data_IF_724936169830
#
_entry.id   IF_724936169830
#
_cell.length_a   1.000
_cell.length_b   1.000
_cell.length_c   1.000
_cell.angle_alpha   90.00
_cell.angle_beta   90.00
_cell.angle_gamma   90.00
#
_symmetry.space_group_name_H-M   'P 1'
#
loop_
_entity.id
_entity.type
_entity.pdbx_description
1 polymer ?
#
# COMPACT_ATOMS: atom_id res chain seq x y z
N UNK A 1 3.49 36.46 -72.62
CA UNK A 1 4.17 37.49 -71.84
C UNK A 1 4.96 36.95 -70.82
N UNK A 2 6.40 36.96 -70.64
CA UNK A 2 7.17 37.26 -69.35
C UNK A 2 7.38 35.55 -68.67
N UNK A 3 8.65 35.17 -68.40
CA UNK A 3 9.81 33.93 -68.95
C UNK A 3 10.34 33.52 -66.87
N UNK A 4 11.17 33.45 -66.90
CA UNK A 4 10.73 32.07 -65.86
C UNK A 4 11.81 32.18 -64.62
N UNK A 5 11.44 31.19 -63.69
CA UNK A 5 13.00 30.44 -62.64
C UNK A 5 13.02 30.93 -61.71
N UNK A 6 13.88 30.46 -60.54
CA UNK A 6 14.49 29.04 -60.10
C UNK A 6 13.92 28.63 -59.31
N UNK A 7 14.30 27.60 -58.85
CA UNK A 7 15.11 26.14 -57.59
C UNK A 7 15.36 26.98 -56.48
N UNK A 8 15.26 26.94 -55.10
CA UNK A 8 16.07 26.38 -54.06
C UNK A 8 15.89 27.20 -53.00
N UNK A 9 15.01 27.33 -51.92
CA UNK A 9 15.42 27.21 -50.22
C UNK A 9 14.51 26.45 -49.47
N UNK A 10 15.21 25.31 -49.39
CA UNK A 10 16.01 24.78 -47.55
C UNK A 10 14.77 24.90 -46.93
N UNK A 11 14.98 23.28 -46.47
CA UNK A 11 14.75 22.58 -45.35
C UNK A 11 14.98 22.93 -44.44
N UNK A 12 14.21 23.84 -43.59
CA UNK A 12 14.62 24.16 -41.87
C UNK A 12 13.38 23.37 -40.99
N UNK A 13 13.45 22.38 -41.23
CA UNK A 13 13.12 21.23 -40.12
C UNK A 13 14.69 20.61 -38.85
N UNK A 14 14.43 21.04 -37.64
CA UNK A 14 15.98 21.23 -37.05
C UNK A 14 16.24 22.19 -36.21
N UNK A 15 15.38 22.69 -35.06
CA UNK A 15 16.43 23.01 -33.93
C UNK A 15 14.93 23.70 -33.14
N UNK A 16 13.93 22.52 -32.74
CA UNK A 16 13.16 23.08 -31.31
C UNK A 16 12.96 22.14 -30.17
N UNK A 17 13.20 21.02 -30.23
CA UNK A 17 13.34 20.24 -29.34
C UNK A 17 14.67 19.50 -29.13
N UNK A 18 14.99 20.52 -27.98
CA UNK A 18 15.57 19.84 -26.69
C UNK A 18 15.33 20.66 -25.53
N UNK A 19 13.83 20.51 -24.68
CA UNK A 19 13.99 20.76 -23.04
C UNK A 19 12.44 21.26 -22.81
N UNK A 20 12.12 19.64 -23.13
CA UNK A 20 11.13 19.06 -22.29
C UNK A 20 11.70 18.09 -21.07
N UNK A 21 12.24 19.12 -20.14
CA UNK A 21 12.67 18.12 -18.81
C UNK A 21 11.14 18.07 -18.50
N UNK A 22 10.68 16.56 -18.51
CA UNK A 22 9.41 16.29 -17.81
C UNK A 22 9.48 16.87 -16.00
N UNK A 23 9.02 17.51 -15.69
CA UNK A 23 8.82 18.17 -14.61
C UNK A 23 8.02 16.83 -14.00
N UNK A 24 8.65 16.38 -12.78
CA UNK A 24 8.07 15.75 -12.05
C UNK A 24 6.73 16.29 -12.09
N UNK A 25 5.86 15.57 -11.58
CA UNK A 25 4.95 16.29 -10.75
C UNK A 25 5.29 15.70 -9.60
N UNK A 26 5.66 17.20 -8.67
CA UNK A 26 5.95 16.80 -7.28
C UNK A 26 4.22 16.21 -6.43
N UNK A 27 4.50 15.31 -6.01
CA UNK A 27 2.79 14.83 -5.49
C UNK A 27 2.81 15.25 -3.95
N UNK A 28 2.74 15.89 -3.07
CA UNK A 28 2.76 16.10 -1.76
C UNK A 28 2.70 15.15 -0.52
N UNK A 29 2.63 14.02 -0.93
CA UNK A 29 2.53 13.02 -0.05
C UNK A 29 0.96 12.82 0.93
N UNK A 30 0.20 14.20 0.83
CA UNK A 30 -1.07 14.53 1.46
C UNK A 30 -1.98 13.62 1.59
N UNK A 31 -3.10 13.13 1.93
CA UNK A 31 -4.27 13.03 1.79
C UNK A 31 -5.69 13.92 2.11
N UNK A 32 -5.98 14.67 0.72
CA UNK A 32 -6.42 15.91 1.12
C UNK A 32 -7.75 15.87 1.30
N UNK A 33 -8.50 13.95 0.94
CA UNK A 33 -9.93 14.00 0.90
C UNK A 33 -10.11 13.59 2.89
N UNK A 34 -8.87 13.63 3.13
CA UNK A 34 -9.61 13.37 4.80
C UNK A 34 -9.69 14.64 5.33
N UNK A 35 -9.98 16.08 4.97
CA UNK A 35 -9.75 17.25 5.45
C UNK A 35 -11.14 17.22 5.85
N UNK A 36 -11.09 17.75 7.02
CA UNK A 36 -12.48 18.82 7.08
C UNK A 36 -12.48 20.26 7.29
N UNK A 37 -12.89 20.44 6.08
CA UNK A 37 -12.44 22.43 5.57
C UNK A 37 -13.50 23.17 6.81
N UNK A 38 -14.44 22.64 7.22
CA UNK A 38 -15.22 23.35 8.08
C UNK A 38 -14.72 23.96 9.65
N UNK A 39 -13.79 22.91 9.81
CA UNK A 39 -12.87 23.30 10.96
C UNK A 39 -12.00 24.28 10.73
N UNK A 40 -11.08 25.58 11.17
CA UNK A 40 -10.32 26.27 10.96
C UNK A 40 -8.72 25.59 10.97
N UNK A 41 -8.07 25.48 10.45
CA UNK A 41 -6.43 24.69 10.71
C UNK A 41 -5.91 25.29 12.45
N UNK A 42 -6.10 26.97 12.36
CA UNK A 42 -5.84 27.44 13.65
C UNK A 42 -6.15 27.04 14.99
N UNK A 43 -7.66 26.66 14.78
CA UNK A 43 -8.08 26.10 15.72
C UNK A 43 -7.87 24.78 16.25
N UNK A 44 -7.89 24.00 15.64
CA UNK A 44 -8.05 22.23 15.63
C UNK A 44 -7.29 21.56 13.99
N UNK A 45 -5.46 21.68 13.89
CA UNK A 45 -5.01 21.27 13.26
C UNK A 45 -5.47 19.72 13.25
N UNK A 46 -5.55 18.83 13.92
CA UNK A 46 -5.76 17.40 13.96
C UNK A 46 -7.23 16.85 13.10
N UNK A 47 -8.04 17.67 13.83
CA UNK A 47 -9.41 17.81 12.91
C UNK A 47 -9.64 18.19 11.82
N UNK A 48 -8.97 19.61 11.39
CA UNK A 48 -9.16 20.39 9.88
C UNK A 48 -8.36 18.85 9.03
N UNK A 49 -7.27 18.06 9.27
CA UNK A 49 -6.58 17.09 8.58
C UNK A 49 -7.38 15.95 8.73
N UNK A 50 -7.88 15.56 9.59
CA UNK A 50 -8.12 14.06 9.69
C UNK A 50 -9.69 14.15 9.92
N UNK A 51 -10.66 15.30 10.08
CA UNK A 51 -12.03 15.03 10.59
C UNK A 51 -12.85 14.37 9.74
N UNK A 52 -12.87 14.40 8.30
CA UNK A 52 -13.45 13.56 7.44
C UNK A 52 -13.12 11.95 7.76
N UNK A 53 -11.76 11.44 8.32
CA UNK A 53 -11.40 10.21 8.17
C UNK A 53 -12.25 9.57 9.43
N UNK A 54 -11.90 10.49 10.57
CA UNK A 54 -12.69 10.42 12.35
C UNK A 54 -14.13 9.99 12.00
N UNK A 55 -14.97 10.57 10.93
CA UNK A 55 -16.64 10.54 11.24
C UNK A 55 -16.50 9.27 9.83
N UNK A 56 -15.83 8.78 9.09
CA UNK A 56 -16.30 7.74 7.88
C UNK A 56 -15.23 6.09 8.91
N UNK A 57 -14.51 6.05 9.40
CA UNK A 57 -13.92 4.91 9.82
C UNK A 57 -14.34 4.67 10.72
N UNK A 58 -14.94 3.47 10.57
CA UNK A 58 -14.91 2.38 11.90
C UNK A 58 -14.09 1.78 12.89
N UNK A 59 -13.93 2.02 13.95
CA UNK A 59 -13.25 0.68 14.79
C UNK A 59 -13.30 -0.38 14.10
N UNK A 60 -12.62 -1.80 13.62
CA UNK A 60 -13.00 -3.13 13.24
C UNK A 60 -13.11 -3.72 14.39
N UNK A 61 -13.88 -4.41 14.77
CA UNK A 61 -14.53 -5.42 16.05
C UNK A 61 -13.66 -5.92 16.83
N UNK A 62 -12.18 -6.39 16.28
CA UNK A 62 -11.11 -7.19 16.76
C UNK A 62 -10.21 -6.11 17.06
N UNK A 63 -10.12 -4.63 17.23
CA UNK A 63 -9.70 -3.72 17.46
C UNK A 63 -9.68 -2.90 18.36
N UNK A 64 -8.91 -2.46 19.44
CA UNK A 64 -9.01 -1.32 20.63
C UNK A 64 -9.34 -0.05 20.07
N UNK A 65 -8.77 0.02 19.19
CA UNK A 65 -7.93 1.43 18.44
C UNK A 65 -8.19 0.94 16.70
N UNK A 66 -8.31 1.88 15.83
CA UNK A 66 -7.81 2.52 14.59
C UNK A 66 -7.46 3.39 13.75
N UNK A 67 -6.45 3.30 13.22
CA UNK A 67 -5.35 4.73 12.50
C UNK A 67 -4.21 4.05 11.54
N UNK A 68 -3.58 5.06 10.96
CA UNK A 68 -2.45 4.71 9.85
C UNK A 68 -1.47 3.82 10.54
N UNK A 69 -1.37 3.54 11.40
CA UNK A 69 -0.19 2.53 12.06
C UNK A 69 -1.06 1.01 12.21
N UNK A 70 -2.32 0.88 12.27
CA UNK A 70 -2.95 -0.36 12.71
C UNK A 70 -3.29 -0.36 11.23
N UNK A 71 -3.41 0.00 10.02
CA UNK A 71 -3.37 -0.13 8.90
C UNK A 71 -2.54 -0.80 8.50
N UNK A 72 -1.34 0.33 8.55
CA UNK A 72 -0.09 -0.54 7.88
C UNK A 72 -0.11 -1.60 8.44
N UNK A 73 0.06 -2.32 9.65
CA UNK A 73 -0.29 -3.16 10.43
C UNK A 73 -0.40 -4.73 9.40
N UNK A 74 -2.06 -3.93 9.43
CA UNK A 74 -3.22 -5.11 9.22
C UNK A 74 -2.46 -5.50 7.36
N UNK A 75 -2.12 -4.09 6.47
CA UNK A 75 -1.22 -4.47 5.38
C UNK A 75 0.09 -5.07 5.15
N UNK A 76 1.07 -5.47 6.13
CA UNK A 76 2.04 -5.91 6.18
C UNK A 76 1.84 -7.15 6.69
N UNK A 77 0.61 -8.10 7.54
CA UNK A 77 0.61 -8.90 7.70
C UNK A 77 -0.12 -9.70 7.05
N UNK A 78 -0.95 -9.03 6.00
CA UNK A 78 -1.73 -9.67 4.85
C UNK A 78 -0.05 -10.83 3.99
N UNK A 79 0.41 -9.65 3.99
CA UNK A 79 1.34 -10.06 3.08
C UNK A 79 2.56 -11.00 3.75
N UNK A 80 2.77 -10.96 4.79
CA UNK A 80 3.50 -12.08 5.54
C UNK A 80 2.86 -13.64 5.33
N UNK A 81 1.36 -12.92 5.51
CA UNK A 81 0.39 -13.93 5.87
C UNK A 81 0.45 -15.25 4.09
N UNK A 82 0.53 -14.17 2.87
CA UNK A 82 1.01 -14.88 1.95
C UNK A 82 2.15 -15.16 1.73
N UNK A 83 3.53 -14.69 2.30
CA UNK A 83 4.50 -15.15 2.18
C UNK A 83 4.72 -16.65 2.96
N UNK A 84 4.09 -16.86 3.75
CA UNK A 84 3.95 -18.16 5.05
C UNK A 84 3.04 -19.27 4.32
N UNK A 85 2.05 -18.67 4.02
CA UNK A 85 0.89 -19.68 3.16
C UNK A 85 1.74 -20.45 1.39
N UNK A 86 2.65 -19.47 0.88
CA UNK A 86 3.77 -19.91 -0.47
C UNK A 86 4.93 -20.67 0.36
N UNK A 87 5.42 -20.49 1.64
CA UNK A 87 6.69 -21.35 2.04
C UNK A 87 5.25 -22.52 2.32
N UNK A 88 4.84 -22.61 3.03
CA UNK A 88 3.96 -23.88 3.24
C UNK A 88 3.51 -24.92 1.85
N UNK A 89 2.93 -24.18 0.61
CA UNK A 89 3.09 -24.93 -0.27
C UNK A 89 4.05 -25.19 -1.21
N UNK A 90 5.61 -24.16 -1.22
CA UNK A 90 6.67 -24.40 -1.77
C UNK A 90 7.85 -24.15 -0.98
N UNK A 91 8.18 -24.92 -0.17
CA UNK A 91 9.30 -24.60 0.74
C UNK A 91 9.98 -24.42 -0.36
N UNK A 92 11.72 -23.59 -0.25
CA UNK A 92 12.86 -23.36 -0.87
C UNK A 92 13.63 -23.52 0.00
N UNK A 93 13.86 -23.84 1.16
CA UNK A 93 14.77 -24.53 1.72
C UNK A 93 13.93 -24.76 3.47
N UNK A 94 15.39 -25.21 4.22
CA UNK A 94 14.65 -25.84 5.43
C UNK A 94 13.96 -25.03 6.57
N UNK A 95 14.14 -23.55 6.26
CA UNK A 95 13.72 -22.64 7.43
C UNK A 95 12.65 -22.17 6.51
N UNK A 96 12.21 -21.99 5.45
CA UNK A 96 10.50 -21.92 4.83
C UNK A 96 9.99 -22.91 5.43
N UNK A 97 10.55 -24.44 5.44
CA UNK A 97 9.52 -25.71 5.75
C UNK A 97 9.36 -25.60 6.86
N UNK A 98 10.13 -24.98 7.61
CA UNK A 98 9.79 -24.79 9.26
C UNK A 98 8.99 -23.99 9.38
N UNK A 99 9.01 -22.63 9.01
CA UNK A 99 7.75 -21.60 9.26
C UNK A 99 6.25 -22.35 8.46
N UNK A 100 6.17 -22.93 6.92
CA UNK A 100 4.77 -23.88 6.38
C UNK A 100 4.47 -24.70 7.41
N UNK A 101 5.10 -25.33 8.21
CA UNK A 101 4.96 -26.40 8.90
C UNK A 101 4.50 -25.92 10.36
N UNK A 102 4.72 -25.01 11.00
CA UNK A 102 4.78 -24.02 12.30
C UNK A 102 2.94 -23.10 11.80
N UNK A 103 2.93 -22.59 10.49
CA UNK A 103 1.72 -22.19 10.71
C UNK A 103 0.46 -23.25 10.35
N UNK A 104 1.03 -24.13 9.36
CA UNK A 104 -0.04 -25.34 9.44
C UNK A 104 -0.48 -25.88 10.89
N UNK A 105 0.56 -26.38 11.97
CA UNK A 105 -0.05 -26.53 13.34
C UNK A 105 -1.07 -25.56 14.02
N UNK A 106 -0.63 -24.33 13.49
CA UNK A 106 -1.21 -23.57 14.47
C UNK A 106 -2.82 -23.27 13.62
N UNK A 107 -2.82 -23.25 12.61
CA UNK A 107 -4.21 -23.00 11.61
C UNK A 107 -5.36 -24.06 11.86
N UNK A 108 -4.56 -25.55 12.51
CA UNK A 108 -5.45 -26.43 12.10
C UNK A 108 -6.76 -26.27 13.60
N UNK A 109 -7.15 -26.08 13.43
CA UNK A 109 -7.81 -25.37 14.89
C UNK A 109 -8.88 -26.49 15.02
N UNK A 110 -8.90 -27.79 14.14
CA UNK A 110 -10.00 -29.06 14.38
C UNK A 110 -8.98 -30.23 15.23
N UNK A 111 -7.77 -30.13 15.04
CA UNK A 111 -7.06 -30.86 15.83
C UNK A 111 -6.57 -29.86 17.26
N UNK A 112 -6.80 -28.87 17.17
CA UNK A 112 -6.40 -28.16 18.57
C UNK A 112 -7.77 -28.55 19.28
N UNK A 113 -9.13 -28.56 18.66
CA UNK A 113 -10.22 -28.84 19.35
C UNK A 113 -10.22 -30.51 19.37
N UNK A 114 -9.75 -30.87 18.88
CA UNK A 114 -9.87 -32.65 19.75
C UNK A 114 -8.73 -32.88 20.52
N UNK A 115 -7.62 -32.63 20.55
CA UNK A 115 -6.56 -32.33 21.99
C UNK A 115 -7.16 -31.46 23.21
N UNK A 116 -7.95 -30.32 23.39
CA UNK A 116 -8.50 -29.92 24.49
C UNK A 116 -7.58 -29.65 24.97
N UNK A 117 -7.27 -29.11 26.36
CA UNK A 117 -6.64 -29.06 27.22
C UNK A 117 -5.36 -30.37 27.84
N UNK A 118 -5.24 -31.40 27.06
CA UNK A 118 -4.52 -32.52 27.12
C UNK A 118 -3.15 -32.08 26.72
N UNK A 119 -2.20 -31.20 26.45
CA UNK A 119 -1.30 -30.85 26.15
C UNK A 119 -0.72 -30.06 27.00
N UNK A 120 -1.48 -29.40 28.24
CA UNK A 120 -1.11 -28.32 29.24
C UNK A 120 -1.33 -29.36 30.65
N UNK A 121 -1.66 -31.17 30.53
CA UNK A 121 -1.49 -31.85 31.76
C UNK A 121 -0.43 -32.21 32.00
N UNK A 122 0.79 -32.27 31.61
CA UNK A 122 2.45 -32.48 31.38
C UNK A 122 3.26 -31.75 32.17
N UNK A 123 2.74 -30.31 32.80
CA UNK A 123 3.59 -29.89 33.17
C UNK A 123 3.19 -29.73 34.97
#
# INVERSE_FOLDING_TARGET
MYSPRPMLMTAIMLLSSITSAVAEEFYSGLDLDGFDRTVRAQDDLFLHMNGRWLMQTQIPGDKSNYGSFIALDDAARENIRKIIEEAAEKPSDENTAKVGAFYSSFMNEELINQKGIQPLKEE
#
